data_IF_565481611206
#
_entry.id   IF_565481611206
#
_cell.length_a   1.000
_cell.length_b   1.000
_cell.length_c   1.000
_cell.angle_alpha   90.00
_cell.angle_beta   90.00
_cell.angle_gamma   90.00
#
_symmetry.space_group_name_H-M   'P 1'
#
loop_
_entity.id
_entity.type
_entity.pdbx_description
1 polymer ?
#
# COMPACT_ATOMS: atom_id res chain seq x y z
N UNK A 1 58.04 70.14 48.20
CA UNK A 1 57.65 68.44 47.12
C UNK A 1 59.45 69.30 46.47
N UNK A 2 60.36 67.91 45.93
CA UNK A 2 61.16 67.93 45.67
C UNK A 2 60.68 67.62 43.72
N UNK A 3 61.38 68.04 43.02
CA UNK A 3 61.33 67.91 41.70
C UNK A 3 60.65 66.93 41.16
N UNK A 4 61.63 65.44 41.85
CA UNK A 4 61.24 64.36 41.30
C UNK A 4 59.81 63.88 42.02
N UNK A 5 59.39 64.43 42.79
CA UNK A 5 58.05 63.69 43.17
C UNK A 5 56.88 64.55 42.32
N UNK A 6 57.12 65.51 41.75
CA UNK A 6 56.57 66.26 40.79
C UNK A 6 56.58 65.64 39.65
N UNK A 7 57.37 64.75 38.96
CA UNK A 7 57.91 64.13 37.85
C UNK A 7 57.18 62.75 37.89
N UNK A 8 57.10 62.19 39.61
CA UNK A 8 56.62 60.54 39.67
C UNK A 8 55.21 60.84 39.60
N UNK A 9 54.63 62.08 39.41
CA UNK A 9 52.77 62.24 39.97
C UNK A 9 52.90 62.66 38.33
N UNK A 10 53.44 63.33 37.64
CA UNK A 10 52.84 63.31 36.20
C UNK A 10 53.09 62.34 35.09
N UNK A 11 53.73 61.28 35.66
CA UNK A 11 54.40 60.12 34.79
C UNK A 11 52.88 59.20 35.58
N UNK A 12 52.25 59.44 36.52
CA UNK A 12 51.68 58.43 36.93
C UNK A 12 49.66 59.00 36.36
N UNK A 13 49.77 59.91 36.01
CA UNK A 13 48.72 60.98 35.18
C UNK A 13 48.93 60.53 34.17
N UNK A 14 49.53 60.57 32.87
CA UNK A 14 49.70 60.38 31.59
C UNK A 14 49.46 58.39 31.60
N UNK A 15 50.09 57.66 32.29
CA UNK A 15 49.48 56.48 32.71
C UNK A 15 47.87 56.20 32.91
N UNK A 16 47.49 56.79 33.57
CA UNK A 16 45.74 57.00 34.37
C UNK A 16 45.44 57.58 32.93
N UNK A 17 45.77 58.97 32.07
CA UNK A 17 45.10 59.26 31.19
C UNK A 17 45.11 57.98 29.61
N UNK A 18 46.14 57.06 29.46
CA UNK A 18 46.39 56.20 28.72
C UNK A 18 45.11 54.94 29.23
N UNK A 19 45.05 55.04 30.66
CA UNK A 19 44.17 53.85 30.88
C UNK A 19 43.14 54.42 31.06
N UNK A 20 42.49 55.38 30.82
CA UNK A 20 40.98 56.00 30.70
C UNK A 20 40.25 55.84 29.51
N UNK A 21 41.48 56.39 28.19
CA UNK A 21 41.27 56.23 27.13
C UNK A 21 40.52 54.63 26.19
N UNK A 22 42.04 54.09 26.86
CA UNK A 22 41.45 52.31 26.42
C UNK A 22 40.41 51.95 27.25
N UNK A 23 40.17 52.22 28.67
CA UNK A 23 38.71 51.91 28.76
C UNK A 23 37.01 52.80 28.33
N UNK A 24 37.29 53.77 27.67
CA UNK A 24 37.12 54.45 26.93
C UNK A 24 36.44 53.46 25.66
N UNK A 25 37.38 53.61 25.26
CA UNK A 25 37.64 52.90 23.55
C UNK A 25 36.51 51.13 23.75
N UNK A 26 36.97 50.71 24.97
CA UNK A 26 36.49 49.23 25.36
C UNK A 26 34.93 49.54 25.73
N UNK A 27 34.48 50.47 26.34
CA UNK A 27 33.44 50.69 26.93
C UNK A 27 32.86 50.91 25.60
N UNK A 28 32.89 51.26 24.47
CA UNK A 28 31.79 51.87 23.03
C UNK A 28 31.81 50.62 22.48
N UNK A 29 33.07 49.63 22.44
CA UNK A 29 33.09 48.51 21.54
C UNK A 29 32.15 47.59 22.42
N UNK A 30 31.59 47.29 23.82
CA UNK A 30 31.00 46.75 24.05
C UNK A 30 29.73 46.97 24.19
N UNK A 31 29.41 48.62 24.30
CA UNK A 31 28.07 49.08 23.70
C UNK A 31 27.57 48.78 22.23
N UNK A 32 28.69 48.80 21.33
CA UNK A 32 28.19 48.20 20.09
C UNK A 32 27.74 46.75 19.80
N UNK A 33 28.52 46.36 20.76
CA UNK A 33 28.45 44.60 20.06
C UNK A 33 26.85 44.45 21.23
N UNK A 34 26.89 44.93 22.05
CA UNK A 34 25.18 44.89 22.99
C UNK A 34 24.02 45.07 22.02
N UNK A 35 23.98 46.77 21.57
CA UNK A 35 23.26 46.83 20.19
C UNK A 35 22.82 46.25 19.31
N UNK A 36 23.97 45.52 18.60
CA UNK A 36 24.45 44.23 17.72
C UNK A 36 23.63 43.02 17.95
N UNK A 37 23.56 42.77 19.41
CA UNK A 37 23.22 41.40 20.30
C UNK A 37 21.59 41.73 20.08
N UNK A 38 21.30 42.75 21.14
CA UNK A 38 20.13 43.17 21.10
C UNK A 38 19.11 43.04 19.63
N UNK A 39 19.51 43.67 18.52
CA UNK A 39 19.19 43.72 17.08
C UNK A 39 18.85 42.18 17.30
N UNK A 40 19.62 41.11 17.23
CA UNK A 40 19.83 39.27 16.81
C UNK A 40 18.80 39.22 17.76
N UNK A 41 18.66 39.23 18.83
CA UNK A 41 17.82 38.55 19.90
C UNK A 41 16.04 39.27 19.39
N UNK A 42 16.16 40.52 18.71
CA UNK A 42 14.90 40.67 18.60
C UNK A 42 14.03 40.57 17.33
N UNK A 43 15.18 40.05 15.80
CA UNK A 43 15.24 39.03 14.62
C UNK A 43 14.54 37.81 15.05
N UNK A 44 15.37 36.84 16.03
CA UNK A 44 15.17 35.69 16.63
C UNK A 44 13.38 35.55 17.60
N UNK A 45 13.39 36.53 18.21
CA UNK A 45 11.83 36.60 18.58
C UNK A 45 10.50 36.88 17.94
N UNK A 46 10.94 37.38 16.62
CA UNK A 46 10.17 37.66 15.31
C UNK A 46 9.94 36.34 14.81
N UNK A 47 11.15 35.58 14.39
CA UNK A 47 11.22 34.49 14.09
C UNK A 47 10.63 33.47 14.72
N UNK A 48 10.54 33.48 16.30
CA UNK A 48 9.81 32.53 16.55
C UNK A 48 8.08 32.63 16.93
N UNK A 49 7.58 33.65 16.99
CA UNK A 49 6.60 34.45 16.60
C UNK A 49 6.06 33.80 15.74
N UNK A 50 6.80 33.96 14.47
CA UNK A 50 6.45 33.34 13.25
C UNK A 50 5.98 31.80 13.17
N UNK A 51 7.12 31.28 13.51
CA UNK A 51 7.13 29.68 13.64
C UNK A 51 5.78 29.08 14.22
N UNK A 52 5.66 29.89 15.51
CA UNK A 52 4.34 29.32 16.37
C UNK A 52 2.97 29.72 15.85
N UNK A 53 2.94 30.77 14.86
CA UNK A 53 1.79 30.49 14.28
C UNK A 53 1.62 29.56 13.25
N UNK A 54 3.27 29.50 12.51
CA UNK A 54 2.71 28.58 11.59
C UNK A 54 2.49 27.33 12.25
N UNK A 55 3.11 26.57 13.38
CA UNK A 55 2.78 25.49 14.15
C UNK A 55 0.97 25.25 14.51
N UNK A 56 0.68 26.41 14.75
CA UNK A 56 -1.20 26.40 15.18
C UNK A 56 -1.73 26.27 13.90
N UNK A 57 -1.33 26.95 12.61
CA UNK A 57 -1.77 26.47 11.39
C UNK A 57 -1.90 25.32 11.19
N UNK A 58 -0.92 24.12 11.12
CA UNK A 58 -0.80 23.57 10.91
C UNK A 58 -1.36 22.18 11.66
N UNK A 59 -1.76 22.42 12.97
CA UNK A 59 -2.29 21.98 13.89
C UNK A 59 -3.55 21.99 13.44
N UNK A 60 -4.06 22.81 13.16
CA UNK A 60 -5.61 23.00 13.21
C UNK A 60 -5.78 22.13 11.65
N UNK A 61 -5.26 22.20 10.45
CA UNK A 61 -5.19 21.51 9.35
C UNK A 61 -4.99 19.66 9.69
N UNK A 62 -4.10 19.69 10.63
CA UNK A 62 -3.78 18.06 11.08
C UNK A 62 -5.31 17.75 11.62
N UNK A 63 -5.85 18.62 12.45
CA UNK A 63 -7.22 18.08 13.41
C UNK A 63 -8.65 18.07 12.11
N UNK A 64 -8.79 19.08 11.11
CA UNK A 64 -9.13 19.16 10.04
C UNK A 64 -9.58 17.94 9.04
N UNK A 65 -8.21 17.68 9.13
CA UNK A 65 -8.30 16.39 8.13
C UNK A 65 -8.26 15.14 8.80
N UNK A 66 -7.68 15.11 10.05
CA UNK A 66 -8.34 14.02 10.82
C UNK A 66 -9.83 13.32 10.86
N UNK A 67 -10.55 14.85 11.08
CA UNK A 67 -11.98 14.47 11.06
C UNK A 67 -12.83 14.17 10.14
N UNK A 68 -11.88 14.78 8.71
CA UNK A 68 -12.30 14.67 7.33
C UNK A 68 -12.03 12.77 7.17
N UNK A 69 -10.52 12.45 7.70
CA UNK A 69 -10.63 10.84 7.31
C UNK A 69 -11.40 10.29 8.32
N UNK A 70 -11.97 10.53 9.60
CA UNK A 70 -12.76 9.68 10.79
C UNK A 70 -14.14 9.86 9.47
N UNK A 71 -14.67 11.20 9.18
CA UNK A 71 -15.74 10.95 8.34
C UNK A 71 -16.08 10.07 7.52
N UNK A 72 -14.79 10.16 6.32
CA UNK A 72 -14.87 9.13 4.83
C UNK A 72 -14.66 7.37 5.51
N UNK A 73 -13.59 7.30 6.50
CA UNK A 73 -14.07 5.84 7.20
C UNK A 73 -15.50 5.56 7.91
N UNK A 74 -15.77 6.33 8.35
CA UNK A 74 -18.02 6.10 8.34
C UNK A 74 -18.49 5.85 7.31
N UNK A 75 -18.30 6.24 6.51
CA UNK A 75 -18.33 6.44 4.92
C UNK A 75 -18.45 5.02 4.20
N UNK A 76 -17.42 4.76 4.26
CA UNK A 76 -16.67 3.69 4.01
C UNK A 76 -17.46 2.14 4.34
N UNK A 77 -17.43 2.22 6.07
CA UNK A 77 -18.10 1.44 6.75
C UNK A 77 -19.59 1.00 6.32
N UNK A 78 -20.32 2.43 6.27
CA UNK A 78 -21.89 2.66 5.85
C UNK A 78 -22.06 1.46 4.40
N UNK A 79 -21.05 2.09 3.41
CA UNK A 79 -21.43 1.48 2.15
C UNK A 79 -20.44 -0.12 2.01
N UNK A 80 -19.72 -0.38 2.82
CA UNK A 80 -19.20 -1.88 3.05
C UNK A 80 -20.62 -2.68 3.47
N UNK A 81 -21.39 -1.89 4.47
CA UNK A 81 -22.53 -2.72 5.06
C UNK A 81 -23.55 -2.84 4.30
N UNK A 82 -23.85 -1.62 3.12
CA UNK A 82 -25.00 -1.52 2.40
C UNK A 82 -24.38 -2.75 1.23
N UNK A 83 -23.33 -2.43 0.80
CA UNK A 83 -23.02 -3.38 -0.28
C UNK A 83 -22.98 -5.27 0.36
N UNK A 84 -23.03 -5.51 1.43
CA UNK A 84 -23.37 -6.72 1.56
C UNK A 84 -24.68 -7.37 1.91
N UNK A 85 -25.80 -6.01 1.34
CA UNK A 85 -26.97 -6.42 1.57
C UNK A 85 -27.82 -6.09 0.24
N UNK A 86 -26.82 -5.47 -0.89
CA UNK A 86 -27.35 -4.67 -2.10
C UNK A 86 -26.23 -4.22 -2.56
N UNK A 87 -25.62 -5.64 -3.82
CA UNK A 87 -25.44 -5.37 -4.99
C UNK A 87 -25.07 -6.24 -5.81
N UNK A 88 -26.19 -6.03 -6.85
CA UNK A 88 -26.41 -7.06 -7.90
C UNK A 88 -25.38 -7.83 -8.31
N UNK A 89 -24.84 -9.03 -8.62
CA UNK A 89 -25.11 -9.89 -9.49
C UNK A 89 -25.73 -10.85 -9.43
N UNK A 90 -26.94 -10.76 -9.58
CA UNK A 90 -27.91 -12.27 -10.51
C UNK A 90 -28.24 -12.47 -11.61
N UNK A 91 -26.61 -13.05 -11.52
CA UNK A 91 -26.64 -13.68 -12.73
C UNK A 91 -26.54 -15.21 -11.64
N UNK A 92 -26.73 -16.28 -12.04
CA UNK A 92 -26.48 -17.71 -11.69
C UNK A 92 -25.01 -17.76 -11.33
N UNK A 93 -24.65 -17.65 -10.80
CA UNK A 93 -22.82 -17.80 -10.15
C UNK A 93 -23.00 -19.45 -9.96
N UNK A 94 -22.09 -20.23 -11.16
CA UNK A 94 -21.90 -21.66 -10.46
C UNK A 94 -21.17 -21.59 -9.37
N UNK A 95 -21.66 -22.84 -8.51
CA UNK A 95 -20.83 -22.48 -7.10
C UNK A 95 -19.31 -22.90 -7.86
N UNK A 96 -18.55 -23.41 -8.70
CA UNK A 96 -17.35 -23.32 -9.37
C UNK A 96 -17.00 -21.84 -9.35
N UNK A 97 -17.91 -21.15 -9.81
CA UNK A 97 -17.01 -19.64 -9.99
C UNK A 97 -17.03 -19.11 -8.52
N UNK A 98 -17.94 -19.03 -7.46
CA UNK A 98 -18.01 -19.05 -6.20
C UNK A 98 -16.71 -19.46 -5.30
N UNK A 99 -15.97 -20.65 -5.55
CA UNK A 99 -15.25 -21.22 -5.24
C UNK A 99 -13.27 -20.34 -5.65
N UNK A 100 -13.70 -19.83 -6.95
CA UNK A 100 -12.37 -18.70 -7.37
C UNK A 100 -12.26 -17.85 -6.68
N UNK A 101 -13.23 -17.42 -6.54
CA UNK A 101 -13.75 -15.64 -5.95
C UNK A 101 -13.43 -15.64 -4.66
N UNK A 102 -12.99 -17.07 -3.71
CA UNK A 102 -12.84 -17.41 -2.37
C UNK A 102 -11.65 -16.34 -1.87
N UNK A 103 -11.83 -15.83 -0.43
CA UNK A 103 -10.54 -14.77 -0.10
C UNK A 103 -9.76 -15.93 -0.12
N UNK A 104 -7.65 -15.88 0.23
CA UNK A 104 -6.57 -16.78 0.58
C UNK A 104 -7.02 -17.21 2.21
N UNK A 105 -8.12 -16.99 2.88
CA UNK A 105 -8.13 -17.14 4.64
C UNK A 105 -9.12 -18.08 4.44
N UNK A 106 -9.96 -18.54 3.17
CA UNK A 106 -11.05 -18.81 3.15
C UNK A 106 -10.72 -20.45 2.58
N UNK A 107 -9.59 -20.48 1.50
CA UNK A 107 -9.04 -21.57 0.82
C UNK A 107 -8.33 -22.27 1.34
N UNK A 108 -8.23 -22.62 2.88
CA UNK A 108 -7.62 -22.96 3.78
C UNK A 108 -8.51 -24.27 4.71
N UNK A 109 -9.75 -24.01 4.29
CA UNK A 109 -10.89 -24.36 5.23
C UNK A 109 -11.05 -25.89 3.89
N UNK A 110 -10.83 -25.75 2.55
CA UNK A 110 -11.08 -26.24 1.52
C UNK A 110 -10.43 -28.08 1.95
N UNK A 111 -10.72 -28.77 1.31
CA UNK A 111 -10.31 -30.34 0.75
C UNK A 111 -9.41 -29.63 -0.10
N UNK A 112 -8.71 -31.03 -0.25
CA UNK A 112 -7.73 -30.99 -1.37
C UNK A 112 -7.79 -30.73 -2.71
N UNK A 113 -8.64 -31.64 -2.76
CA UNK A 113 -9.68 -31.87 -4.38
C UNK A 113 -10.36 -30.54 -4.56
N UNK A 114 -10.61 -30.14 -4.16
CA UNK A 114 -11.67 -28.68 -4.52
C UNK A 114 -10.52 -27.59 -4.35
N UNK A 115 -9.50 -27.56 -3.98
CA UNK A 115 -8.35 -26.56 -3.73
C UNK A 115 -7.44 -26.91 -5.23
N UNK A 116 -7.59 -28.29 -5.98
CA UNK A 116 -6.89 -28.59 -7.14
C UNK A 116 -7.99 -28.05 -8.19
N UNK A 117 -9.48 -28.18 -7.89
CA UNK A 117 -10.19 -27.87 -9.15
C UNK A 117 -10.29 -26.24 -9.63
N UNK A 118 -10.34 -25.60 -8.10
CA UNK A 118 -10.26 -24.28 -7.97
C UNK A 118 -8.67 -23.88 -8.65
N UNK A 119 -7.87 -24.34 -8.41
CA UNK A 119 -6.98 -23.90 -9.19
C UNK A 119 -6.73 -23.93 -10.82
N UNK A 120 -7.11 -25.31 -11.29
CA UNK A 120 -7.62 -25.66 -12.78
C UNK A 120 -8.37 -24.69 -13.41
N UNK A 121 -9.40 -24.20 -12.62
CA UNK A 121 -10.52 -23.64 -13.15
C UNK A 121 -9.92 -22.29 -13.20
N UNK A 122 -9.42 -21.65 -12.02
CA UNK A 122 -8.88 -20.32 -12.43
C UNK A 122 -8.20 -20.16 -13.80
N UNK A 123 -7.34 -20.60 -14.18
CA UNK A 123 -6.58 -20.35 -15.65
C UNK A 123 -6.68 -21.24 -16.26
N UNK A 124 -8.09 -21.94 -16.48
CA UNK A 124 -8.88 -22.72 -17.78
C UNK A 124 -8.59 -22.41 -18.84
N UNK A 125 -8.22 -21.18 -19.33
CA UNK A 125 -8.23 -20.74 -20.94
C UNK A 125 -6.69 -21.44 -21.40
N UNK A 126 -5.60 -21.56 -20.30
CA UNK A 126 -4.35 -21.70 -20.36
C UNK A 126 -4.03 -23.41 -20.46
N UNK A 127 -4.78 -24.15 -20.06
CA UNK A 127 -4.90 -25.24 -20.15
C UNK A 127 -5.95 -26.22 -20.93
N UNK A 128 -7.22 -25.57 -21.26
CA UNK A 128 -8.28 -26.66 -22.07
C UNK A 128 -7.90 -26.04 -23.64
N UNK A 129 -8.07 -27.17 -24.33
CA UNK A 129 -8.13 -26.82 -26.03
C UNK A 129 -9.75 -26.71 -26.39
N UNK A 130 -9.77 -25.31 -27.27
CA UNK A 130 -11.27 -25.07 -27.98
C UNK A 130 -11.73 -25.95 -28.97
N UNK A 131 -12.61 -26.31 -28.54
CA UNK A 131 -13.50 -27.05 -29.36
C UNK A 131 -15.22 -26.19 -29.54
N UNK A 132 -15.38 -27.19 -31.07
CA UNK A 132 -16.56 -26.19 -31.28
C UNK A 132 -18.36 -26.35 -29.79
N UNK A 133 -17.79 -27.30 -29.07
CA UNK A 133 -18.29 -26.98 -27.68
C UNK A 133 -18.16 -25.82 -26.49
N UNK A 134 -17.22 -25.44 -26.96
CA UNK A 134 -16.36 -24.31 -25.86
C UNK A 134 -14.93 -24.86 -25.56
N UNK A 135 -14.40 -25.19 -24.31
CA UNK A 135 -13.31 -25.76 -23.62
C UNK A 135 -13.45 -27.04 -23.59
N UNK A 136 -12.40 -27.82 -24.08
CA UNK A 136 -12.23 -29.44 -23.63
C UNK A 136 -10.57 -29.43 -22.76
N UNK A 137 -11.08 -29.98 -21.52
CA UNK A 137 -9.76 -30.47 -20.60
C UNK A 137 -9.99 -31.97 -20.52
N UNK A 138 -9.24 -32.54 -20.84
CA UNK A 138 -8.39 -34.33 -20.82
C UNK A 138 -7.86 -34.53 -19.78
N UNK A 139 -8.00 -35.93 -18.96
CA UNK A 139 -7.56 -36.16 -17.76
C UNK A 139 -5.92 -36.64 -17.61
N UNK A 140 -5.21 -36.57 -18.97
CA UNK A 140 -3.94 -35.97 -19.18
C UNK A 140 -3.34 -34.86 -18.94
N UNK A 141 -4.52 -33.56 -19.64
CA UNK A 141 -3.98 -32.29 -19.39
C UNK A 141 -4.17 -31.93 -17.36
N UNK A 142 -5.45 -32.34 -17.02
CA UNK A 142 -5.55 -32.15 -15.67
C UNK A 142 -3.85 -32.90 -14.59
N UNK A 143 -3.58 -33.84 -15.00
CA UNK A 143 -2.54 -34.64 -14.55
C UNK A 143 -1.34 -33.77 -14.87
N UNK A 144 -1.42 -33.10 -16.07
CA UNK A 144 0.19 -32.63 -16.23
C UNK A 144 0.12 -31.40 -15.09
N UNK A 145 -0.73 -30.64 -15.29
CA UNK A 145 -0.82 -29.48 -14.69
C UNK A 145 -0.99 -29.52 -13.10
N UNK A 146 -1.19 -30.45 -13.00
CA UNK A 146 -1.31 -31.01 -11.22
C UNK A 146 0.12 -31.46 -11.04
N UNK A 147 0.53 -31.82 -11.64
CA UNK A 147 1.98 -31.97 -11.89
C UNK A 147 3.11 -31.02 -11.73
N UNK A 148 2.79 -30.23 -12.66
CA UNK A 148 3.43 -28.90 -12.46
C UNK A 148 3.78 -27.91 -11.34
N UNK A 149 1.84 -28.10 -10.51
CA UNK A 149 1.71 -27.49 -8.90
C UNK A 149 1.82 -28.23 -8.19
N UNK A 150 2.28 -29.39 -7.99
CA UNK A 150 2.27 -30.28 -6.65
C UNK A 150 4.03 -30.83 -6.85
N UNK A 151 5.02 -30.84 -8.07
CA UNK A 151 5.76 -31.29 -8.33
C UNK A 151 6.16 -32.82 -8.30
N UNK A 152 4.78 -33.61 -8.22
CA UNK A 152 4.28 -34.95 -8.00
C UNK A 152 3.42 -35.62 -8.58
N UNK A 153 3.67 -36.42 -9.34
CA UNK A 153 2.50 -37.08 -10.11
C UNK A 153 1.25 -37.73 -9.25
N UNK A 154 -0.34 -36.64 -9.73
CA UNK A 154 -1.34 -37.13 -8.83
C UNK A 154 -1.42 -38.63 -8.99
N UNK A 155 -2.42 -39.65 -8.62
CA UNK A 155 -2.60 -40.26 -8.49
C UNK A 155 -4.25 -40.66 -9.41
N UNK A 156 -4.42 -41.64 -10.71
CA UNK A 156 -5.61 -41.66 -11.30
C UNK A 156 -6.86 -41.09 -10.47
N UNK A 157 -7.05 -41.69 -9.13
CA UNK A 157 -8.15 -41.23 -8.37
C UNK A 157 -8.49 -39.86 -8.27
N UNK A 158 -6.92 -39.31 -8.06
CA UNK A 158 -7.22 -37.92 -7.83
C UNK A 158 -7.22 -36.89 -8.99
N UNK A 159 -7.29 -37.41 -10.01
CA UNK A 159 -7.36 -37.12 -11.58
C UNK A 159 -8.98 -36.70 -11.72
N UNK A 160 -9.65 -38.27 -11.70
CA UNK A 160 -11.13 -38.46 -11.08
C UNK A 160 -11.76 -37.30 -10.61
N UNK A 161 -11.61 -37.03 -9.65
CA UNK A 161 -12.06 -36.57 -8.18
C UNK A 161 -12.24 -35.11 -8.69
N UNK A 162 -11.35 -34.63 -9.16
CA UNK A 162 -10.94 -33.39 -9.82
C UNK A 162 -12.18 -33.10 -10.57
N UNK A 163 -11.83 -34.23 -11.80
CA UNK A 163 -12.86 -33.71 -12.87
C UNK A 163 -14.70 -33.96 -12.35
N UNK A 164 -15.00 -34.84 -11.14
CA UNK A 164 -16.03 -35.02 -10.98
C UNK A 164 -16.52 -33.44 -9.97
N UNK A 165 -15.61 -33.33 -9.20
CA UNK A 165 -15.85 -31.45 -8.48
C UNK A 165 -16.09 -30.41 -9.16
N UNK A 166 -15.10 -30.45 -10.71
CA UNK A 166 -15.66 -29.34 -12.04
C UNK A 166 -17.24 -29.72 -12.50
N UNK A 167 -17.35 -30.91 -12.55
CA UNK A 167 -18.98 -31.22 -12.97
C UNK A 167 -19.63 -30.61 -11.83
N UNK A 168 -19.99 -31.31 -10.88
CA UNK A 168 -20.62 -31.01 -10.05
C UNK A 168 -20.80 -29.33 -9.28
N UNK A 169 -19.52 -28.45 -9.21
CA UNK A 169 -19.48 -27.23 -8.77
C UNK A 169 -20.06 -26.49 -10.20
N UNK A 170 -19.52 -27.00 -11.22
CA UNK A 170 -20.12 -26.29 -12.42
C UNK A 170 -21.16 -26.43 -13.16
N UNK A 171 -21.83 -27.48 -12.49
CA UNK A 171 -23.45 -27.69 -13.27
C UNK A 171 -23.71 -27.45 -14.50
N UNK A 172 -24.44 -26.50 -14.65
CA UNK A 172 -24.90 -26.40 -16.40
C UNK A 172 -23.60 -26.00 -17.16
N UNK A 173 -23.03 -25.13 -16.89
CA UNK A 173 -21.52 -24.74 -17.17
C UNK A 173 -20.62 -25.58 -17.77
N UNK A 174 -20.80 -26.97 -17.04
CA UNK A 174 -19.61 -27.61 -17.36
C UNK A 174 -20.23 -28.96 -17.57
N UNK A 175 -19.57 -29.81 -18.78
CA UNK A 175 -20.11 -31.22 -18.50
C UNK A 175 -18.89 -31.83 -18.65
N UNK A 176 -19.05 -33.64 -18.22
CA UNK A 176 -17.92 -34.41 -18.15
C UNK A 176 -18.70 -35.49 -19.36
N UNK A 177 -17.68 -35.52 -20.70
CA UNK A 177 -18.35 -36.34 -21.78
C UNK A 177 -17.44 -37.63 -21.67
N UNK A 178 -17.64 -38.66 -21.84
CA UNK A 178 -16.65 -40.00 -22.19
C UNK A 178 -16.79 -40.23 -23.83
N UNK A 179 -15.58 -40.45 -24.35
CA UNK A 179 -15.50 -41.15 -25.59
C UNK A 179 -14.08 -42.12 -25.92
N UNK A 180 -14.28 -42.86 -26.57
CA UNK A 180 -13.57 -44.02 -26.72
C UNK A 180 -12.65 -44.09 -25.86
N UNK A 181 -13.16 -44.19 -24.54
CA UNK A 181 -12.21 -44.88 -23.02
C UNK A 181 -11.69 -43.33 -22.52
N UNK A 182 -11.70 -42.42 -22.97
CA UNK A 182 -11.29 -41.30 -22.27
C UNK A 182 -11.96 -40.51 -21.61
N UNK A 183 -12.33 -39.43 -20.84
CA UNK A 183 -13.01 -38.93 -20.13
C UNK A 183 -12.74 -37.65 -20.27
N UNK A 184 -13.54 -36.39 -20.53
CA UNK A 184 -13.07 -34.96 -20.74
C UNK A 184 -14.05 -34.17 -20.22
N UNK A 185 -13.40 -32.90 -19.48
CA UNK A 185 -14.54 -32.02 -18.61
C UNK A 185 -14.68 -30.51 -19.77
N UNK A 186 -16.04 -30.35 -20.73
CA UNK A 186 -15.96 -29.71 -21.43
C UNK A 186 -16.81 -28.19 -20.62
N UNK A 187 -15.87 -27.28 -20.56
CA UNK A 187 -16.60 -25.98 -19.93
C UNK A 187 -17.22 -25.04 -21.77
N UNK A 188 -18.46 -24.40 -20.88
CA UNK A 188 -18.86 -23.65 -22.10
C UNK A 188 -18.48 -22.44 -22.30
N UNK A 189 -18.27 -21.69 -23.53
CA UNK A 189 -17.37 -20.49 -23.89
C UNK A 189 -17.77 -19.59 -22.88
N UNK A 190 -19.20 -19.54 -22.75
CA UNK A 190 -19.80 -18.78 -21.81
C UNK A 190 -19.29 -18.69 -20.29
N UNK A 191 -18.55 -19.90 -19.63
CA UNK A 191 -18.32 -20.25 -18.57
C UNK A 191 -17.12 -19.86 -18.32
N UNK A 192 -15.80 -19.92 -19.45
CA UNK A 192 -14.70 -19.79 -19.44
C UNK A 192 -14.64 -18.02 -19.20
N UNK A 193 -15.38 -17.68 -19.93
CA UNK A 193 -15.14 -15.75 -19.70
C UNK A 193 -15.89 -15.51 -18.17
N UNK A 194 -16.49 -16.19 -17.58
CA UNK A 194 -16.93 -15.70 -16.43
C UNK A 194 -15.77 -15.97 -15.38
N UNK A 195 -15.19 -17.07 -15.72
CA UNK A 195 -14.14 -17.22 -14.84
C UNK A 195 -13.02 -16.77 -14.85
N UNK A 196 -12.61 -16.54 -16.37
CA UNK A 196 -11.10 -15.47 -16.99
C UNK A 196 -12.03 -14.19 -15.97
N UNK A 197 -12.89 -13.59 -16.13
CA UNK A 197 -12.83 -12.55 -15.60
C UNK A 197 -12.96 -12.15 -13.85
N UNK A 198 -12.70 -13.06 -13.03
CA UNK A 198 -11.92 -13.20 -11.82
C UNK A 198 -10.62 -13.49 -11.51
N UNK A 199 -9.62 -13.43 -12.66
CA UNK A 199 -8.59 -13.61 -12.96
C UNK A 199 -7.74 -12.31 -12.25
N UNK A 200 -7.10 -11.75 -11.60
CA UNK A 200 -6.55 -10.67 -11.23
C UNK A 200 -5.73 -10.36 -12.73
N UNK A 201 -5.88 -9.60 -13.98
CA UNK A 201 -4.78 -9.15 -14.41
C UNK A 201 -4.42 -8.23 -13.65
N UNK A 202 -3.12 -8.71 -13.28
CA UNK A 202 -1.94 -7.53 -12.42
C UNK A 202 -2.22 -6.32 -13.09
N UNK A 203 -2.97 -5.07 -12.86
CA UNK A 203 -3.11 -3.86 -13.08
C UNK A 203 -1.62 -3.52 -11.77
N UNK A 204 -0.76 -3.45 -11.94
CA UNK A 204 0.61 -3.19 -11.54
C UNK A 204 0.36 -1.54 -11.09
N UNK A 205 0.58 -1.58 -9.57
CA UNK A 205 0.35 -0.53 -8.87
C UNK A 205 0.87 0.36 -9.95
N UNK A 206 1.97 0.10 -10.37
CA UNK A 206 2.84 1.40 -10.74
C UNK A 206 1.99 2.67 -11.68
N UNK A 207 1.13 2.44 -12.57
CA UNK A 207 0.39 3.09 -13.58
C UNK A 207 -0.03 4.19 -12.53
N UNK A 208 -0.35 4.01 -11.23
CA UNK A 208 -0.58 5.25 -10.58
C UNK A 208 -0.19 6.37 -10.10
N UNK A 209 1.14 6.26 -10.25
CA UNK A 209 2.43 7.02 -9.53
C UNK A 209 2.60 8.15 -10.45
N UNK A 210 2.50 7.86 -11.92
CA UNK A 210 3.51 8.62 -13.22
C UNK A 210 2.31 9.62 -13.41
N UNK A 211 1.26 10.29 -12.68
CA UNK A 211 0.27 10.95 -13.09
C UNK A 211 0.79 12.44 -12.21
N UNK A 212 1.18 12.20 -11.11
CA UNK A 212 1.76 13.51 -10.51
C UNK A 212 2.95 14.20 -10.82
N UNK A 213 3.64 14.96 -11.55
CA UNK A 213 4.59 15.61 -12.02
C UNK A 213 4.20 16.75 -12.78
#
# INVERSE_FOLDING_TARGET
>A
MTESTIEDLAARIDKLEDHVDALETDNQQLEDTVEAQAATIESQRERLTQYKTRVQELETKLDSATDHRKHLQQRLHALESEDTTNTEVNKPTSPLHQLIRLPPKAVSKLTANQERARFIAKDIKEYATKVPAGFALDSSTIRTVLHAKEGRTPHTQTVSRVMDFLDDFGKESVKIVKRRGTKRVIFTEHAVSELAGTSPTSRSITDVVMGWR
#
